data_IF_846578279568
#
_entry.id   IF_846578279568
#
_cell.length_a   1.000
_cell.length_b   1.000
_cell.length_c   1.000
_cell.angle_alpha   90.00
_cell.angle_beta   90.00
_cell.angle_gamma   90.00
#
_symmetry.space_group_name_H-M   'P 1'
#
loop_
_entity.id
_entity.type
_entity.pdbx_description
1 polymer ?
#
# COMPACT_ATOMS: atom_id res chain seq x y z
N UNK A 1 8.39 5.53 1.84
CA UNK A 1 7.24 5.05 3.04
C UNK A 1 8.45 4.47 3.78
N UNK A 2 8.72 3.18 3.84
CA UNK A 2 10.01 2.76 4.70
C UNK A 2 11.03 3.71 5.45
N UNK A 3 11.82 4.80 4.44
CA UNK A 3 12.48 5.52 4.96
C UNK A 3 12.10 6.91 5.77
N UNK A 4 10.76 6.89 6.34
CA UNK A 4 10.33 7.78 6.20
C UNK A 4 8.94 7.47 7.70
N UNK A 5 7.80 6.74 7.29
CA UNK A 5 7.09 6.63 8.38
C UNK A 5 7.03 5.54 9.76
N UNK A 6 7.96 4.81 8.83
CA UNK A 6 8.68 3.98 10.64
C UNK A 6 9.11 4.60 11.84
N UNK A 7 10.11 5.71 11.24
CA UNK A 7 10.74 6.71 12.07
C UNK A 7 10.08 7.79 12.77
N UNK A 8 9.14 8.02 11.91
CA UNK A 8 8.22 9.41 12.51
C UNK A 8 7.45 8.81 13.43
N UNK A 9 6.91 7.39 13.25
CA UNK A 9 5.84 6.59 14.04
C UNK A 9 6.23 6.42 15.18
N UNK A 10 7.82 5.75 15.72
CA UNK A 10 8.42 5.87 16.75
C UNK A 10 8.75 7.11 17.54
N UNK A 11 9.09 8.33 16.72
CA UNK A 11 8.97 9.52 17.46
C UNK A 11 8.49 9.71 17.97
N UNK A 12 6.54 9.50 17.89
CA UNK A 12 5.63 10.17 17.65
C UNK A 12 4.63 9.03 18.79
N UNK A 13 5.09 7.97 18.93
CA UNK A 13 4.84 6.88 19.90
C UNK A 13 3.25 6.97 19.67
N UNK A 14 2.21 7.09 18.37
CA UNK A 14 0.92 6.80 18.47
C UNK A 14 0.04 5.68 19.25
N UNK A 15 -0.76 5.78 19.93
CA UNK A 15 -2.15 5.43 20.60
C UNK A 15 -3.01 4.37 19.72
N UNK A 16 -2.61 4.96 18.41
CA UNK A 16 -3.46 4.13 17.45
C UNK A 16 -2.87 4.80 15.91
N UNK A 17 -3.50 3.87 14.78
CA UNK A 17 -2.95 3.89 13.22
C UNK A 17 -4.22 4.02 13.09
N UNK A 18 -4.60 5.42 12.18
CA UNK A 18 -5.62 5.50 10.54
C UNK A 18 -4.77 5.59 9.76
N UNK A 19 -5.56 4.77 8.66
CA UNK A 19 -4.82 4.60 7.78
C UNK A 19 -5.92 4.80 6.14
N UNK A 20 -5.44 6.18 5.63
CA UNK A 20 -6.48 5.96 4.03
C UNK A 20 -5.99 5.10 3.22
N UNK A 21 -6.41 4.33 2.66
CA UNK A 21 -5.58 2.65 2.17
C UNK A 21 -6.43 3.36 0.52
N UNK A 22 -5.94 4.50 -0.18
CA UNK A 22 -6.17 4.27 -1.72
C UNK A 22 -5.52 3.49 -2.18
N UNK A 23 -6.45 2.47 -3.39
CA UNK A 23 -5.94 1.77 -4.46
C UNK A 23 -5.16 3.14 -5.88
N UNK A 24 -5.97 3.97 -5.86
CA UNK A 24 -5.40 4.97 -6.96
C UNK A 24 -4.30 5.05 -7.37
N UNK A 25 -3.05 4.61 -6.27
CA UNK A 25 -2.06 4.63 -6.70
C UNK A 25 -1.17 3.28 -7.47
N UNK A 26 -2.14 2.60 -8.03
CA UNK A 26 -1.48 1.44 -9.03
C UNK A 26 -1.81 1.74 -10.10
N UNK A 27 -0.54 0.98 -10.81
CA UNK A 27 -0.64 0.93 -12.11
C UNK A 27 -1.35 1.03 -13.25
N UNK A 28 -2.86 0.51 -13.18
CA UNK A 28 -3.46 0.57 -14.10
C UNK A 28 -4.76 1.53 -13.68
N UNK A 29 -4.61 2.46 -12.40
CA UNK A 29 -5.91 3.58 -12.05
C UNK A 29 -5.37 4.52 -13.55
N UNK A 30 -6.91 4.96 -13.13
CA UNK A 30 -6.91 5.49 -14.42
C UNK A 30 -6.84 7.55 -14.01
N UNK A 31 -6.79 7.36 -12.81
CA UNK A 31 -6.70 9.04 -12.61
C UNK A 31 -4.96 9.45 -12.17
N UNK A 32 -4.28 8.71 -11.50
CA UNK A 32 -2.79 9.24 -11.34
C UNK A 32 -1.96 8.07 -12.28
N UNK A 33 -0.65 8.68 -12.20
CA UNK A 33 0.58 8.21 -13.47
C UNK A 33 1.52 7.74 -12.28
N UNK A 34 0.83 7.17 -11.11
CA UNK A 34 1.52 5.97 -10.11
C UNK A 34 2.06 4.75 -10.88
N UNK A 35 3.14 4.12 -10.52
CA UNK A 35 3.32 2.62 -11.34
C UNK A 35 3.23 2.07 -9.66
N UNK A 36 2.66 2.03 -8.22
CA UNK A 36 2.73 0.80 -7.89
C UNK A 36 1.87 -0.71 -7.99
N UNK A 37 2.57 -1.67 -7.48
CA UNK A 37 1.59 -2.70 -7.97
C UNK A 37 1.14 -3.56 -6.46
N UNK A 38 0.15 -4.11 -6.39
CA UNK A 38 -0.41 -4.83 -5.49
C UNK A 38 0.51 -5.54 -4.64
N UNK A 39 1.84 -5.81 -4.99
CA UNK A 39 2.87 -6.38 -4.16
C UNK A 39 3.86 -4.95 -2.94
N UNK A 40 3.23 -3.53 -3.76
CA UNK A 40 3.59 -2.90 -2.84
C UNK A 40 2.90 -2.47 -1.61
N UNK A 41 1.28 -2.45 -2.05
CA UNK A 41 0.36 -2.98 -0.89
C UNK A 41 0.83 -4.04 0.08
N UNK A 42 1.20 -5.03 -0.22
CA UNK A 42 1.53 -5.87 0.71
C UNK A 42 2.69 -5.55 1.60
N UNK A 43 3.95 -4.89 1.16
CA UNK A 43 4.74 -4.40 1.69
C UNK A 43 4.56 -3.35 2.56
N UNK A 44 3.86 -2.79 2.03
CA UNK A 44 3.37 -1.20 3.10
C UNK A 44 2.23 -1.28 4.22
N UNK A 45 1.25 -2.76 3.93
CA UNK A 45 0.41 -3.28 5.05
C UNK A 45 1.18 -3.91 6.10
N UNK A 46 2.33 -4.55 5.44
CA UNK A 46 3.45 -5.53 6.11
C UNK A 46 3.90 -4.48 7.89
N UNK A 47 4.25 -3.21 6.97
CA UNK A 47 5.35 -2.13 8.00
C UNK A 47 3.73 -1.40 8.69
N UNK A 48 2.64 -1.07 8.35
CA UNK A 48 1.65 -0.50 8.86
C UNK A 48 1.43 -2.06 10.22
N UNK A 49 1.29 -3.16 9.88
CA UNK A 49 0.96 -4.08 10.92
C UNK A 49 2.39 -3.71 11.72
N UNK A 50 3.01 -3.72 11.50
CA UNK A 50 4.17 -4.13 12.43
C UNK A 50 4.50 -2.44 13.39
N UNK A 51 4.36 -1.50 12.99
CA UNK A 51 4.27 -0.38 13.81
C UNK A 51 2.90 -0.25 14.60
N UNK A 52 1.55 -0.84 14.16
CA UNK A 52 0.37 -1.16 14.65
C UNK A 52 0.69 -2.10 16.21
N UNK A 53 1.35 -3.02 15.89
CA UNK A 53 1.93 -4.44 16.77
C UNK A 53 2.87 -3.50 18.13
N UNK A 54 4.05 -2.63 17.29
CA UNK A 54 5.14 -2.47 18.11
C UNK A 54 4.23 -1.53 19.11
N UNK A 55 3.55 0.39 18.55
CA UNK A 55 3.26 1.17 19.33
C UNK A 55 2.20 1.48 19.86
N UNK A 56 0.87 0.72 19.38
CA UNK A 56 -0.48 1.01 19.00
C UNK A 56 -0.80 -0.45 19.82
N UNK A 57 -0.72 -1.41 20.11
CA UNK A 57 -1.33 -2.91 20.82
C UNK A 57 -2.12 -3.00 20.03
N UNK A 58 -1.77 -3.17 18.21
CA UNK A 58 -2.57 -3.71 17.47
C UNK A 58 -3.58 -3.08 17.33
N UNK A 59 -4.05 -1.51 17.19
CA UNK A 59 -5.11 -1.04 17.08
C UNK A 59 -4.68 -0.17 15.76
N UNK A 60 -5.75 -0.43 15.18
CA UNK A 60 -5.70 -0.23 13.59
C UNK A 60 -7.43 -0.01 12.86
N UNK A 61 -7.38 1.43 12.41
CA UNK A 61 -8.36 1.75 11.86
C UNK A 61 -8.03 1.95 10.65
N UNK A 62 -8.81 1.10 9.55
CA UNK A 62 -8.62 1.22 8.08
C UNK A 62 -9.35 2.15 7.66
N UNK A 63 -9.49 3.29 6.96
CA UNK A 63 -10.62 3.60 5.92
C UNK A 63 -10.23 3.03 4.52
N UNK A 64 -11.15 3.15 3.42
CA UNK A 64 -10.89 2.87 2.03
C UNK A 64 -10.37 4.52 1.90
N UNK A 65 -10.50 4.77 0.22
CA UNK A 65 -9.78 5.80 -0.65
C UNK A 65 -10.15 5.52 -1.80
N UNK A 66 -9.45 6.47 -2.94
CA UNK A 66 -9.32 6.55 -3.90
C UNK A 66 -9.25 4.97 -4.23
N UNK A 67 -9.46 5.09 -6.12
CA UNK A 67 -9.37 3.66 -6.57
C UNK A 67 -10.37 3.35 -7.53
N UNK A 68 -9.93 3.51 -9.13
CA UNK A 68 -11.07 3.88 -10.16
C UNK A 68 -11.05 2.65 -10.51
N UNK A 69 -9.94 1.71 -10.89
CA UNK A 69 -9.87 0.59 -11.23
C UNK A 69 -10.65 -0.89 -10.59
N UNK A 70 -11.72 -0.80 -11.28
CA UNK A 70 -12.42 -1.77 -10.15
C UNK A 70 -11.94 -3.41 -10.70
N UNK A 71 -10.95 -3.76 -10.93
CA UNK A 71 -9.85 -5.03 -11.08
C UNK A 71 -8.89 -5.10 -9.48
N UNK A 72 -8.37 -3.92 -9.66
CA UNK A 72 -7.67 -3.63 -8.28
C UNK A 72 -8.09 -3.25 -7.20
N UNK A 73 -9.41 -2.71 -7.05
CA UNK A 73 -9.44 -2.04 -5.39
C UNK A 73 -9.66 -3.29 -4.58
N UNK A 74 -10.69 -4.12 -5.00
CA UNK A 74 -10.99 -5.20 -3.99
C UNK A 74 -9.73 -6.08 -3.86
N UNK A 75 -8.88 -6.14 -4.69
CA UNK A 75 -7.33 -6.99 -4.22
C UNK A 75 -6.27 -6.25 -3.25
N UNK A 76 -6.72 -5.18 -3.81
CA UNK A 76 -5.46 -3.98 -2.65
C UNK A 76 -6.10 -4.66 -1.63
N UNK A 77 -7.59 -3.78 -1.20
CA UNK A 77 -8.66 -3.85 0.07
C UNK A 77 -8.04 -5.50 0.57
N UNK A 78 -8.09 -5.99 -0.47
CA UNK A 78 -7.90 -7.97 0.93
C UNK A 78 -6.80 -7.86 0.82
N UNK A 79 -5.83 -7.63 0.44
CA UNK A 79 -4.02 -7.89 0.93
C UNK A 79 -4.32 -6.84 2.41
N UNK A 80 -4.45 -5.75 2.39
CA UNK A 80 -4.86 -5.41 3.90
C UNK A 80 -5.74 -5.79 4.75
N UNK A 81 -6.88 -6.06 4.60
CA UNK A 81 -7.63 -6.76 5.12
C UNK A 81 -6.98 -8.07 5.57
N UNK A 82 -6.65 -8.36 5.12
CA UNK A 82 -6.03 -9.65 5.38
C UNK A 82 -5.05 -10.02 6.06
N UNK A 83 -3.77 -8.77 5.88
CA UNK A 83 -2.96 -8.33 6.89
C UNK A 83 -3.53 -7.98 8.25
N UNK A 84 -4.77 -7.35 8.51
CA UNK A 84 -5.31 -7.00 9.64
C UNK A 84 -5.45 -7.80 10.43
N UNK A 85 -5.90 -9.13 9.88
CA UNK A 85 -6.89 -10.06 10.70
C UNK A 85 -5.89 -11.01 10.86
N UNK A 86 -4.20 -10.71 10.39
CA UNK A 86 -3.40 -11.90 10.55
C UNK A 86 -3.02 -12.98 9.63
N UNK A 87 -3.52 -12.96 8.69
CA UNK A 87 -3.88 -13.95 7.75
C UNK A 87 -2.88 -13.44 6.42
N UNK A 88 -2.31 -15.30 6.02
CA UNK A 88 -1.45 -14.59 4.86
C UNK A 88 -2.52 -15.34 3.45
N UNK A 89 -3.27 -14.72 2.94
CA UNK A 89 -4.10 -15.01 1.90
C UNK A 89 -3.30 -16.07 1.03
N UNK A 90 -4.00 -17.06 0.66
CA UNK A 90 -3.62 -17.83 -1.00
C UNK A 90 -3.99 -16.48 -1.95
N UNK A 91 -2.84 -16.53 -2.67
CA UNK A 91 -2.88 -15.10 -3.49
C UNK A 91 -3.98 -15.18 -4.68
N UNK A 92 -4.57 -17.02 -4.94
CA UNK A 92 -5.53 -17.24 -5.74
C UNK A 92 -6.57 -16.46 -5.73
N UNK A 93 -7.14 -15.83 -6.23
CA UNK A 93 -8.54 -14.90 -6.59
C UNK A 93 -10.03 -15.57 -7.28
N UNK A 94 -11.23 -15.58 -6.11
CA UNK A 94 -12.13 -16.55 -6.37
C UNK A 94 -12.70 -16.88 -8.18
N UNK A 95 -12.56 -18.15 -8.93
CA UNK A 95 -13.56 -18.06 -10.21
C UNK A 95 -14.60 -17.68 -10.07
N UNK A 96 -15.72 -17.78 -8.87
CA UNK A 96 -17.10 -16.90 -9.03
C UNK A 96 -17.22 -15.26 -9.42
N UNK A 97 -16.03 -14.80 -8.48
CA UNK A 97 -15.72 -13.37 -8.88
C UNK A 97 -14.93 -12.58 -9.89
N UNK A 98 -13.91 -13.63 -10.53
CA UNK A 98 -13.20 -13.21 -11.79
C UNK A 98 -14.70 -13.31 -12.84
N UNK A 99 -15.58 -14.51 -12.62
CA UNK A 99 -16.67 -14.51 -13.39
C UNK A 99 -17.63 -12.91 -13.37
N UNK A 100 -17.72 -12.85 -12.13
CA UNK A 100 -18.61 -11.74 -11.67
C UNK A 100 -18.23 -10.38 -12.76
N UNK A 101 -16.25 -10.49 -12.41
CA UNK A 101 -16.07 -9.03 -13.02
C UNK A 101 -16.20 -8.98 -14.53
N UNK A 102 -16.04 -10.03 -15.33
CA UNK A 102 -15.74 -10.41 -16.56
C UNK A 102 -17.76 -10.08 -16.99
N UNK A 103 -18.22 -10.38 -16.36
CA UNK A 103 -20.01 -10.19 -16.80
C UNK A 103 -20.40 -8.98 -16.49
N UNK A 104 -19.66 -8.32 -15.52
CA UNK A 104 -20.08 -6.83 -14.86
C UNK A 104 -19.48 -5.50 -15.89
N UNK A 105 -18.00 -5.88 -15.81
CA UNK A 105 -17.17 -4.79 -16.63
C UNK A 105 -16.52 -5.15 -17.45
N UNK A 106 -16.79 -6.08 -18.21
CA UNK A 106 -16.43 -6.93 -19.49
C UNK A 106 -14.99 -7.27 -19.63
N UNK A 107 -14.29 -7.17 -18.35
CA UNK A 107 -12.97 -7.30 -18.00
C UNK A 107 -12.84 -8.69 -17.12
N UNK A 108 -11.96 -9.42 -17.82
CA UNK A 108 -11.64 -10.54 -16.39
C UNK A 108 -10.20 -10.17 -15.85
N UNK A 109 -10.54 -9.75 -14.32
CA UNK A 109 -8.97 -9.77 -13.25
C UNK A 109 -7.84 -10.49 -13.86
N UNK A 110 -6.87 -10.28 -12.91
CA UNK A 110 -6.03 -11.53 -12.88
C UNK A 110 -6.49 -12.79 -11.92
N UNK A 111 -5.91 -13.71 -12.22
CA UNK A 111 -6.01 -15.34 -11.62
C UNK A 111 -5.19 -14.68 -9.76
N UNK A 112 -4.18 -13.59 -9.96
CA UNK A 112 -3.85 -14.20 -8.26
C UNK A 112 -3.82 -12.19 -8.06
N UNK A 113 -3.93 -12.23 -6.58
CA UNK A 113 -3.81 -11.28 -5.49
C UNK A 113 -2.97 -10.05 -6.03
N UNK A 114 -1.57 -10.96 -5.78
CA UNK A 114 -0.36 -10.18 -6.51
C UNK A 114 -0.04 -10.04 -8.10
N UNK A 115 0.04 -9.08 -8.43
CA UNK A 115 0.63 -8.95 -9.54
C UNK A 115 2.28 -9.39 -9.99
N UNK A 116 1.48 -10.04 -11.06
CA UNK A 116 3.27 -10.42 -12.00
C UNK A 116 3.70 -9.43 -12.56
N UNK A 117 3.24 -8.00 -13.23
CA UNK A 117 3.89 -7.47 -14.02
C UNK A 117 4.50 -6.34 -12.87
N UNK A 118 5.74 -6.13 -13.32
CA UNK A 118 6.13 -4.53 -12.67
C UNK A 118 6.15 -3.73 -14.21
N UNK A 119 5.88 -2.60 -13.66
CA UNK A 119 6.18 -1.66 -14.70
C UNK A 119 7.24 -0.88 -14.86
N UNK A 120 7.54 -0.22 -15.80
CA UNK A 120 8.83 -0.02 -15.75
C UNK A 120 9.90 1.03 -15.07
N UNK A 121 10.45 1.11 -14.33
CA UNK A 121 10.74 2.16 -13.60
C UNK A 121 11.80 3.63 -14.28
N UNK A 122 11.43 4.49 -13.70
CA UNK A 122 12.43 5.73 -14.39
C UNK A 122 13.38 5.84 -13.38
N UNK A 123 14.53 5.62 -14.35
CA UNK A 123 15.65 6.19 -12.78
C UNK A 123 15.95 8.05 -12.59
N UNK A 124 15.03 8.35 -13.18
CA UNK A 124 15.02 10.04 -13.12
C UNK A 124 14.48 10.03 -11.74
N UNK A 125 13.19 9.49 -12.08
CA UNK A 125 11.98 9.94 -10.94
C UNK A 125 12.56 9.11 -10.30
N UNK A 126 13.23 7.99 -9.81
CA UNK A 126 13.98 7.62 -8.32
C UNK A 126 15.03 8.49 -7.34
N UNK A 127 15.68 9.66 -8.52
CA UNK A 127 16.77 9.94 -8.28
C UNK A 127 16.00 11.63 -7.63
N UNK A 128 15.02 11.81 -8.04
CA UNK A 128 14.40 12.69 -7.58
C UNK A 128 13.62 12.07 -6.28
N UNK A 129 13.03 11.61 -6.28
CA UNK A 129 12.69 10.64 -4.81
C UNK A 129 13.33 10.57 -4.00
N UNK A 130 14.41 10.31 -4.26
CA UNK A 130 15.73 10.19 -2.98
C UNK A 130 15.97 11.88 -2.40
N UNK A 131 16.20 12.92 -3.76
CA UNK A 131 16.34 14.09 -3.12
C UNK A 131 15.54 14.75 -2.66
N UNK A 132 14.29 14.26 -2.37
CA UNK A 132 12.78 14.45 -2.06
C UNK A 132 12.82 14.13 -0.20
N UNK A 133 13.41 12.77 -0.21
CA UNK A 133 13.39 12.37 0.97
C UNK A 133 14.48 12.45 1.97
N UNK A 134 15.65 12.67 1.58
CA UNK A 134 16.70 13.39 1.90
C UNK A 134 16.68 15.19 2.45
N UNK A 135 15.59 16.33 1.44
CA UNK A 135 14.85 17.09 1.87
C UNK A 135 14.43 17.39 2.96
N UNK A 136 12.87 16.21 3.27
CA UNK A 136 12.25 16.01 4.57
C UNK A 136 12.81 15.66 4.96
N UNK A 137 14.10 14.72 5.39
CA UNK A 137 15.06 14.29 6.50
C UNK A 137 15.78 15.69 7.33
N UNK A 138 16.16 16.34 6.19
CA UNK A 138 17.09 17.45 6.43
C UNK A 138 16.24 18.67 7.07
N UNK A 139 14.73 19.48 6.66
CA UNK A 139 14.10 20.18 7.33
C UNK A 139 13.39 19.41 8.10
N UNK A 140 13.45 18.85 8.56
CA UNK A 140 12.67 17.56 10.04
C UNK A 140 13.57 17.28 10.84
N UNK A 141 14.80 17.09 10.87
CA UNK A 141 16.07 17.05 11.33
C UNK A 141 15.98 16.49 13.19
N UNK A 142 15.22 17.23 13.70
CA UNK A 142 14.46 16.65 14.53
C UNK A 142 13.74 15.61 15.36
N UNK A 143 13.44 14.82 13.85
CA UNK A 143 12.30 13.67 14.47
C UNK A 143 13.68 12.83 13.25
N UNK A 144 14.54 12.83 12.73
CA UNK A 144 15.60 11.39 11.80
C UNK A 144 16.87 12.27 12.31
N UNK A 145 17.06 12.33 13.07
CA UNK A 145 18.88 12.57 13.96
C UNK A 145 19.20 11.78 14.21
N UNK A 146 20.28 11.11 14.01
CA UNK A 146 20.73 10.18 14.91
C UNK A 146 20.51 9.98 16.44
N UNK A 147 19.56 9.11 17.01
CA UNK A 147 19.37 8.66 18.52
C UNK A 147 20.32 7.24 18.38
#
# INVERSE_FOLDING_TARGET
>A
FGEIVPELAEVFEPGIVVTQLGADTHFLDPLTDLSLTTRAYSEIGKMLDEITQKLCDGRWLALGGGGYDMTVVPRAWSIHFARMVGLNPDYSIPEDWMRFCENTIHRRPPRELLDSETPGEDPSILEEVRGVVEDVKRYHRAFFSDR
#
